data_IF_293501740992
#
_entry.id   IF_293501740992
#
_cell.length_a   1.000
_cell.length_b   1.000
_cell.length_c   1.000
_cell.angle_alpha   90.00
_cell.angle_beta   90.00
_cell.angle_gamma   90.00
#
_symmetry.space_group_name_H-M   'P 1'
#
loop_
_entity.id
_entity.type
_entity.pdbx_description
1 polymer ?
#
# COMPACT_ATOMS: atom_id res chain seq x y z
N UNK A 1 5.07 -59.60 -13.13
CA UNK A 1 5.44 -57.94 -13.33
C UNK A 1 5.03 -57.36 -12.19
N UNK A 2 6.02 -56.23 -12.02
CA UNK A 2 6.29 -55.40 -10.60
C UNK A 2 5.86 -54.28 -11.59
N UNK A 3 4.80 -53.46 -11.49
CA UNK A 3 4.43 -52.46 -11.19
C UNK A 3 5.30 -51.14 -10.35
N UNK A 4 6.06 -50.77 -10.96
CA UNK A 4 6.51 -49.14 -10.26
C UNK A 4 5.46 -47.98 -10.52
N UNK A 5 5.25 -47.72 -9.37
CA UNK A 5 4.60 -46.02 -9.19
C UNK A 5 5.87 -45.40 -9.40
N UNK A 6 6.32 -44.47 -9.97
CA UNK A 6 6.60 -43.69 -9.99
C UNK A 6 5.92 -42.35 -9.62
N UNK A 7 5.89 -41.77 -8.44
CA UNK A 7 5.41 -40.83 -7.84
C UNK A 7 6.66 -39.69 -7.84
N UNK A 8 5.98 -38.90 -8.64
CA UNK A 8 6.77 -37.59 -9.36
C UNK A 8 5.96 -36.28 -7.87
N UNK A 9 6.64 -35.87 -7.61
CA UNK A 9 6.91 -35.02 -6.64
C UNK A 9 6.52 -33.83 -6.94
N UNK A 10 5.90 -33.13 -7.40
CA UNK A 10 6.15 -31.91 -7.98
C UNK A 10 6.94 -30.93 -6.75
N UNK A 11 7.54 -30.61 -6.42
CA UNK A 11 8.55 -29.39 -6.07
C UNK A 11 8.64 -28.67 -6.71
N UNK A 12 7.36 -27.39 -6.08
CA UNK A 12 7.44 -26.23 -6.35
C UNK A 12 8.87 -25.33 -6.00
N UNK A 13 9.62 -25.79 -6.92
CA UNK A 13 10.58 -24.78 -7.10
C UNK A 13 10.37 -23.31 -6.10
N UNK A 14 10.17 -23.25 -5.02
CA UNK A 14 10.72 -21.63 -4.07
C UNK A 14 11.36 -21.49 -5.02
N UNK A 15 10.94 -20.19 -5.99
CA UNK A 15 11.75 -19.34 -6.58
C UNK A 15 12.92 -18.42 -5.59
N UNK A 16 13.77 -18.99 -5.30
CA UNK A 16 14.75 -18.41 -4.09
C UNK A 16 15.82 -17.41 -4.37
N UNK A 17 15.31 -16.35 -4.75
CA UNK A 17 16.75 -15.02 -5.13
C UNK A 17 15.91 -13.95 -4.19
N UNK A 18 17.14 -13.07 -4.39
CA UNK A 18 16.59 -11.27 -3.30
C UNK A 18 15.33 -10.75 -3.76
N UNK A 19 15.00 -9.86 -2.92
CA UNK A 19 13.77 -9.36 -3.32
C UNK A 19 14.36 -8.17 -4.04
N UNK A 20 13.44 -7.59 -4.99
CA UNK A 20 13.72 -6.14 -5.64
C UNK A 20 12.82 -5.23 -5.13
N UNK A 21 13.62 -4.08 -5.09
CA UNK A 21 12.66 -3.01 -4.62
C UNK A 21 12.42 -2.13 -5.97
N UNK A 22 11.41 -2.31 -6.46
CA UNK A 22 10.34 -1.79 -7.32
C UNK A 22 10.20 -0.41 -7.19
N UNK A 23 9.23 -0.61 -5.84
CA UNK A 23 8.43 0.98 -5.62
C UNK A 23 9.44 1.66 -4.43
N UNK A 24 9.53 2.71 -4.03
CA UNK A 24 10.09 3.43 -3.04
C UNK A 24 9.53 4.83 -2.95
N UNK A 25 8.57 4.36 -1.63
CA UNK A 25 7.75 6.15 -1.81
C UNK A 25 7.27 6.44 -0.42
N UNK A 26 5.87 6.80 -0.46
CA UNK A 26 5.50 7.39 0.63
C UNK A 26 3.66 6.77 0.82
N UNK A 27 3.09 6.27 1.73
CA UNK A 27 1.59 6.38 1.98
C UNK A 27 1.39 7.87 2.90
N UNK A 28 0.14 8.20 2.00
CA UNK A 28 -0.26 9.83 2.14
C UNK A 28 -1.90 9.73 2.21
N UNK A 29 -1.93 10.42 3.52
CA UNK A 29 -3.42 11.01 3.82
C UNK A 29 -3.49 12.56 4.11
N UNK A 30 -4.80 13.03 4.07
CA UNK A 30 -4.91 14.23 4.61
C UNK A 30 -4.40 14.41 5.95
N UNK A 31 -4.99 13.21 6.77
CA UNK A 31 -4.65 13.32 8.27
C UNK A 31 -2.96 13.34 8.59
N UNK A 32 -2.62 12.62 8.18
CA UNK A 32 -1.04 12.62 8.17
C UNK A 32 -0.23 13.12 7.81
N UNK A 33 -0.59 13.87 6.54
CA UNK A 33 0.27 15.21 6.27
C UNK A 33 -0.08 16.60 7.27
N UNK A 34 -0.90 16.56 7.69
CA UNK A 34 -1.13 17.43 8.52
C UNK A 34 -0.28 17.39 10.40
N UNK A 35 -0.43 15.86 10.41
CA UNK A 35 0.40 15.35 11.58
C UNK A 35 1.82 16.15 11.22
N UNK A 36 2.34 15.55 10.65
CA UNK A 36 3.74 15.31 9.80
C UNK A 36 4.62 17.02 9.53
N UNK A 37 3.40 17.84 8.76
CA UNK A 37 3.47 19.08 8.59
C UNK A 37 3.20 20.58 9.09
N UNK A 38 2.04 20.09 9.86
CA UNK A 38 1.19 20.88 10.69
C UNK A 38 -0.34 21.27 9.83
N UNK A 39 -1.25 22.08 10.73
CA UNK A 39 -2.50 22.07 9.92
C UNK A 39 -2.72 22.48 8.60
N UNK A 40 -1.91 23.93 8.48
CA UNK A 40 -2.66 25.10 7.04
C UNK A 40 -0.54 24.63 6.30
N UNK A 41 0.11 23.67 6.55
CA UNK A 41 1.27 23.42 6.06
C UNK A 41 0.97 22.23 5.15
N UNK A 42 0.57 21.60 3.82
CA UNK A 42 0.05 20.93 3.42
C UNK A 42 1.76 20.90 1.84
N UNK A 43 2.40 19.89 2.09
CA UNK A 43 3.37 19.77 0.86
C UNK A 43 3.16 20.46 -0.36
N UNK A 44 3.93 21.70 -1.08
CA UNK A 44 3.35 22.13 -1.92
C UNK A 44 3.79 20.50 -3.38
N UNK A 45 2.83 20.58 -4.41
CA UNK A 45 3.27 19.89 -5.72
C UNK A 45 4.56 19.45 -5.69
N UNK A 46 5.48 20.40 -5.72
CA UNK A 46 6.55 20.11 -5.94
C UNK A 46 7.46 19.49 -4.92
N UNK A 47 7.48 19.83 -3.58
CA UNK A 47 8.00 18.60 -2.32
C UNK A 47 7.21 17.82 -2.29
N UNK A 48 5.98 17.57 -2.62
CA UNK A 48 5.45 16.08 -3.05
C UNK A 48 5.71 15.18 -3.65
N UNK A 49 6.35 16.24 -4.82
CA UNK A 49 7.26 14.89 -5.78
C UNK A 49 8.43 14.75 -5.42
N UNK A 50 9.12 15.58 -4.73
CA UNK A 50 10.46 15.57 -4.16
C UNK A 50 10.79 14.52 -3.27
N UNK A 51 9.56 14.18 -2.30
CA UNK A 51 9.32 13.34 -1.55
C UNK A 51 9.58 11.59 -1.85
N UNK A 52 9.03 10.91 -3.22
CA UNK A 52 9.33 10.60 -4.24
C UNK A 52 10.33 9.84 -4.56
N UNK A 53 10.92 10.91 -5.29
CA UNK A 53 12.30 11.09 -6.01
C UNK A 53 13.30 11.25 -4.86
N UNK A 54 13.36 11.37 -3.43
CA UNK A 54 13.87 11.35 -2.78
C UNK A 54 14.36 9.41 -2.43
N UNK A 55 13.19 9.31 -1.79
CA UNK A 55 12.74 7.99 -1.41
C UNK A 55 13.35 6.62 -2.69
N UNK A 56 12.77 6.76 -3.76
CA UNK A 56 13.32 6.16 -4.85
C UNK A 56 15.12 5.93 -5.19
N UNK A 57 15.60 7.56 -4.84
CA UNK A 57 17.16 7.48 -5.20
C UNK A 57 18.25 6.69 -4.04
N UNK A 58 17.26 6.44 -2.66
CA UNK A 58 17.73 5.12 -1.64
C UNK A 58 18.14 3.92 -2.08
N UNK A 59 17.13 3.37 -3.53
CA UNK A 59 17.18 2.28 -4.15
C UNK A 59 16.96 2.19 -5.29
N UNK A 60 18.03 2.00 -5.71
CA UNK A 60 18.51 1.69 -7.10
C UNK A 60 17.40 0.67 -7.98
N UNK A 61 17.46 1.44 -8.76
CA UNK A 61 16.16 1.20 -10.13
C UNK A 61 14.89 0.86 -9.47
N UNK A 62 14.41 1.28 -8.46
CA UNK A 62 13.22 1.61 -8.01
C UNK A 62 12.35 2.71 -8.64
N UNK A 63 11.35 2.83 -8.84
CA UNK A 63 10.29 3.94 -8.91
C UNK A 63 9.74 4.13 -8.26
N UNK A 64 9.49 6.00 -7.94
CA UNK A 64 9.42 6.67 -7.16
C UNK A 64 7.44 6.19 -7.23
N UNK A 65 7.34 6.13 -5.55
CA UNK A 65 5.52 5.78 -5.24
C UNK A 65 5.35 6.15 -4.33
N UNK A 66 3.42 6.18 -4.69
CA UNK A 66 2.61 6.55 -3.76
C UNK A 66 1.48 5.87 -3.45
N UNK A 67 1.15 5.63 -2.31
CA UNK A 67 -0.17 5.54 -1.64
C UNK A 67 -0.99 6.37 -1.69
N UNK A 68 -1.91 6.67 -2.21
CA UNK A 68 -2.95 7.83 -1.50
C UNK A 68 -4.24 7.74 -1.16
N UNK A 69 -4.18 7.93 -0.14
CA UNK A 69 -5.89 7.47 0.71
C UNK A 69 -6.74 9.08 0.43
N UNK A 70 -7.40 8.17 -0.39
CA UNK A 70 -8.65 8.98 -1.37
C UNK A 70 -10.00 9.02 -0.45
N UNK A 71 -10.12 8.30 0.02
CA UNK A 71 -10.91 7.70 0.73
C UNK A 71 -10.82 7.38 2.36
N UNK A 72 -11.25 8.13 3.26
CA UNK A 72 -11.30 8.14 4.88
C UNK A 72 -11.75 7.26 5.38
N UNK A 73 -12.37 6.41 6.54
CA UNK A 73 -13.05 6.42 7.38
C UNK A 73 -13.59 7.09 8.49
N UNK A 74 -15.41 7.32 8.50
CA UNK A 74 -15.46 8.46 9.26
C UNK A 74 -16.27 7.72 10.68
N UNK A 75 -16.85 8.17 11.57
CA UNK A 75 -17.34 8.05 12.92
C UNK A 75 -18.51 7.40 12.81
N UNK A 76 -19.70 7.15 11.55
CA UNK A 76 -20.89 6.59 11.28
C UNK A 76 -20.60 5.34 10.36
N UNK A 77 -19.46 4.83 10.01
CA UNK A 77 -18.51 3.77 8.93
C UNK A 77 -18.50 4.19 7.47
N UNK A 78 -18.65 5.32 7.27
CA UNK A 78 -18.84 5.58 6.25
C UNK A 78 -17.45 6.06 5.30
N UNK A 79 -17.17 5.62 4.02
CA UNK A 79 -15.74 6.26 3.15
C UNK A 79 -16.57 7.67 3.42
N UNK A 80 -15.87 8.38 3.10
CA UNK A 80 -15.80 9.63 2.84
C UNK A 80 -14.11 9.78 1.71
N UNK A 81 -14.69 10.12 0.69
CA UNK A 81 -13.58 10.82 -0.41
C UNK A 81 -13.27 12.22 -0.42
N UNK A 82 -11.61 12.37 -0.50
CA UNK A 82 -11.74 13.42 -0.61
C UNK A 82 -11.42 14.63 -2.27
N UNK A 83 -12.93 14.15 -2.77
CA UNK A 83 -13.21 14.42 -3.67
C UNK A 83 -14.85 14.54 -4.17
N UNK A 84 -15.43 15.27 -5.23
CA UNK A 84 -16.84 15.19 -5.36
C UNK A 84 -17.22 13.84 -5.67
N UNK A 85 -18.41 13.49 -5.34
CA UNK A 85 -19.23 12.07 -6.05
C UNK A 85 -20.27 13.25 -6.36
N UNK A 86 -20.48 12.93 -7.50
CA UNK A 86 -22.32 12.75 -7.76
C UNK A 86 -23.05 11.92 -7.54
N UNK A 87 -24.27 11.59 -7.27
CA UNK A 87 -25.31 10.50 -6.48
C UNK A 87 -25.47 10.19 -5.22
N UNK A 88 -26.32 9.22 -5.45
CA UNK A 88 -26.34 8.56 -3.80
C UNK A 88 -25.84 7.19 -3.77
N UNK A 89 -24.97 6.94 -2.68
CA UNK A 89 -24.47 6.12 -2.33
C UNK A 89 -24.61 5.73 -0.87
N UNK A 90 -24.99 4.39 -0.18
CA UNK A 90 -24.80 4.22 1.21
C UNK A 90 -23.33 4.03 1.22
N UNK A 91 -23.29 4.57 2.48
CA UNK A 91 -22.10 4.28 3.02
C UNK A 91 -20.79 5.25 2.45
N UNK A 92 -21.11 6.50 1.25
CA UNK A 92 -20.38 6.54 0.37
C UNK A 92 -20.32 8.45 1.05
N UNK A 93 -19.63 9.66 0.92
CA UNK A 93 -19.98 10.86 0.65
C UNK A 93 -18.51 11.42 -0.10
N UNK A 94 -18.73 11.95 -0.95
CA UNK A 94 -17.54 12.93 -1.30
C UNK A 94 -17.71 14.17 -0.71
N UNK A 95 -16.21 14.65 -0.95
CA UNK A 95 -16.06 16.31 -0.50
C UNK A 95 -16.15 17.46 -1.30
N UNK A 96 -16.62 18.87 -1.01
CA UNK A 96 -16.73 19.62 -1.71
C UNK A 96 -15.54 20.13 -2.69
N UNK A 97 -13.96 19.65 -2.42
CA UNK A 97 -13.07 19.89 -3.06
C UNK A 97 -12.23 18.87 -3.19
N UNK A 98 -11.93 18.82 -4.54
CA UNK A 98 -10.36 17.80 -4.68
C UNK A 98 -9.41 18.20 -4.02
N UNK A 99 -8.49 17.62 -3.52
CA UNK A 99 -6.98 17.11 -2.81
C UNK A 99 -5.96 17.46 -3.51
N UNK A 100 -6.19 15.83 -4.87
CA UNK A 100 -5.24 15.01 -5.33
C UNK A 100 -4.94 15.33 -6.70
N UNK A 101 -6.17 16.18 -7.43
CA UNK A 101 -5.78 15.86 -9.01
C UNK A 101 -4.33 16.73 -9.20
N UNK A 102 -3.95 17.82 -9.00
CA UNK A 102 -2.79 18.89 -9.11
C UNK A 102 -1.67 17.94 -9.08
N UNK A 103 -1.61 16.84 -7.37
CA UNK A 103 -0.50 15.68 -7.38
C UNK A 103 -0.41 14.83 -8.39
N UNK A 104 -1.67 14.64 -8.79
CA UNK A 104 -1.78 13.36 -9.95
C UNK A 104 -1.17 14.00 -11.16
N UNK A 105 -1.64 15.11 -11.61
CA UNK A 105 -0.92 16.11 -12.49
C UNK A 105 0.58 15.72 -12.43
N UNK A 106 1.31 16.36 -11.52
CA UNK A 106 2.47 16.01 -11.26
C UNK A 106 3.71 15.18 -11.15
N UNK A 107 2.52 14.34 -10.64
CA UNK A 107 3.10 12.35 -10.64
C UNK A 107 3.02 11.63 -11.86
N UNK A 108 2.09 12.32 -12.67
CA UNK A 108 2.31 11.81 -14.58
C UNK A 108 3.43 12.45 -14.88
N UNK A 109 3.70 13.88 -15.29
CA UNK A 109 4.74 14.64 -15.69
C UNK A 109 6.41 13.62 -14.83
N UNK A 110 6.58 13.38 -13.99
CA UNK A 110 7.43 12.63 -13.46
C UNK A 110 7.42 10.81 -13.73
N UNK A 111 6.53 10.22 -14.30
CA UNK A 111 6.33 9.02 -14.45
C UNK A 111 6.28 8.16 -12.99
N UNK A 112 5.29 8.39 -11.94
CA UNK A 112 5.78 7.71 -10.65
C UNK A 112 4.90 6.95 -10.96
N UNK A 113 4.41 5.56 -9.59
CA UNK A 113 3.57 4.69 -9.44
C UNK A 113 2.73 5.10 -8.12
N UNK A 114 1.10 5.31 -8.63
CA UNK A 114 0.32 5.75 -7.64
C UNK A 114 -0.70 4.89 -7.44
N UNK A 115 -1.04 4.65 -6.13
CA UNK A 115 -2.48 2.97 -6.29
C UNK A 115 -3.57 4.28 -4.82
N UNK A 116 -4.71 4.11 -5.57
CA UNK A 116 -5.77 4.83 -4.83
C UNK A 116 -6.15 4.38 -3.76
N UNK A 117 -5.73 4.43 -2.50
CA UNK A 117 -6.24 3.78 -1.11
C UNK A 117 -7.75 4.05 -0.63
N UNK A 118 -8.52 3.64 -0.30
CA UNK A 118 -9.57 3.23 0.35
C UNK A 118 -9.82 2.75 2.17
N UNK A 119 -10.42 3.45 3.01
CA UNK A 119 -10.75 2.43 3.97
C UNK A 119 -12.70 2.66 3.96
N UNK A 120 -12.85 1.77 3.92
CA UNK A 120 -13.90 1.50 3.24
C UNK A 120 -15.09 1.39 3.51
N UNK A 121 -15.48 1.49 5.47
CA UNK A 121 -15.87 1.07 6.23
C UNK A 121 -17.23 0.25 6.00
N UNK A 122 -18.75 0.24 5.67
CA UNK A 122 -19.62 -0.20 5.04
C UNK A 122 -20.10 -0.34 3.78
N UNK A 123 -19.48 0.50 2.66
CA UNK A 123 -19.26 0.95 1.44
C UNK A 123 -19.26 -0.46 0.76
N UNK A 124 -20.02 -0.39 -0.82
CA UNK A 124 -19.86 -1.76 -1.65
C UNK A 124 -18.19 -1.31 -2.00
N UNK A 125 -17.30 -2.19 -2.06
CA UNK A 125 -16.26 -2.12 -2.52
C UNK A 125 -15.98 -2.17 -3.90
N UNK A 126 -17.04 -2.57 -4.59
CA UNK A 126 -17.00 -2.67 -6.37
C UNK A 126 -17.52 -1.31 -6.86
N UNK A 127 -18.37 -0.51 -6.21
CA UNK A 127 -18.99 0.84 -6.43
C UNK A 127 -17.71 1.50 -5.54
N UNK A 128 -17.05 1.65 -4.63
CA UNK A 128 -15.95 2.47 -4.12
C UNK A 128 -14.79 2.82 -5.39
N UNK A 129 -14.39 1.34 -5.69
CA UNK A 129 -13.38 1.21 -7.19
C UNK A 129 -14.17 1.96 -8.32
N UNK A 130 -15.48 1.70 -8.70
CA UNK A 130 -15.63 2.71 -10.21
C UNK A 130 -15.89 3.79 -9.86
N UNK A 131 -16.01 4.63 -8.47
CA UNK A 131 -16.00 5.94 -8.42
C UNK A 131 -14.96 6.45 -8.57
N UNK A 132 -13.66 5.67 -7.71
CA UNK A 132 -12.28 6.23 -7.40
C UNK A 132 -11.82 6.06 -8.90
N UNK A 133 -12.04 4.65 -9.78
CA UNK A 133 -11.07 4.46 -11.30
C UNK A 133 -11.53 5.72 -12.08
N UNK A 134 -12.90 6.07 -11.50
CA UNK A 134 -14.28 7.08 -12.55
C UNK A 134 -13.17 8.70 -12.35
N UNK A 135 -13.08 8.84 -11.32
CA UNK A 135 -12.06 10.32 -11.17
C UNK A 135 -10.85 10.63 -11.50
N UNK A 136 -9.67 9.25 -11.66
CA UNK A 136 -8.32 9.03 -11.44
C UNK A 136 -7.63 8.27 -12.47
N UNK A 137 -8.74 7.23 -12.74
CA UNK A 137 -7.81 6.66 -13.85
C UNK A 137 -7.15 6.62 -14.88
N UNK A 138 -7.47 8.02 -15.29
CA UNK A 138 -7.04 9.10 -16.49
C UNK A 138 -5.52 9.17 -16.40
N UNK A 139 -5.31 9.25 -15.08
CA UNK A 139 -3.46 9.63 -15.29
C UNK A 139 -2.86 8.46 -15.23
N UNK A 140 -1.61 9.00 -16.06
CA UNK A 140 -0.75 7.82 -16.18
C UNK A 140 -0.12 7.14 -14.90
N UNK A 141 0.17 7.31 -13.82
CA UNK A 141 0.83 7.64 -12.98
C UNK A 141 -0.01 6.55 -12.01
N UNK A 142 -1.78 6.42 -12.17
CA UNK A 142 -1.99 5.44 -11.54
C UNK A 142 -2.07 4.44 -12.04
N UNK A 143 -1.96 3.18 -10.84
CA UNK A 143 -1.23 1.75 -11.11
C UNK A 143 -2.98 0.94 -10.54
N UNK A 144 -3.18 1.29 -9.91
CA UNK A 144 -4.18 1.01 -9.22
C UNK A 144 -5.19 1.03 -8.04
N UNK A 145 -5.92 0.39 -7.03
CA UNK A 145 -6.65 0.17 -6.22
C UNK A 145 -6.48 0.13 -5.08
N UNK A 146 -6.59 0.39 -4.04
CA UNK A 146 -5.84 -0.28 -2.59
C UNK A 146 -7.10 0.07 -2.17
N UNK A 147 -7.08 -1.38 -1.17
CA UNK A 147 -7.97 -1.62 0.09
C UNK A 147 -7.32 -1.85 1.52
N UNK A 148 -7.85 -0.73 2.26
CA UNK A 148 -7.64 -1.72 3.60
C UNK A 148 -8.40 -1.77 4.34
N UNK A 149 -7.63 -3.04 4.20
CA UNK A 149 -9.07 -4.00 5.37
C UNK A 149 -8.92 -4.24 6.43
N UNK A 150 -7.76 -3.45 7.65
CA UNK A 150 -8.52 -3.07 8.46
C UNK A 150 -9.98 -2.52 8.83
N UNK A 151 -9.95 -1.37 7.97
CA UNK A 151 -11.46 -0.88 7.87
C UNK A 151 -12.61 -1.06 7.27
N UNK A 152 -12.58 -2.68 6.77
CA UNK A 152 -13.44 -3.11 5.79
C UNK A 152 -14.83 -3.63 7.04
N UNK A 153 -15.61 -3.30 6.70
CA UNK A 153 -17.06 -3.84 8.01
C UNK A 153 -16.58 -3.80 9.05
N UNK A 154 -16.42 -2.79 9.84
CA UNK A 154 -15.76 -2.58 11.24
C UNK A 154 -16.08 -3.47 12.08
N UNK A 155 -16.19 -4.13 13.29
CA UNK A 155 -16.42 -4.84 13.64
C UNK A 155 -16.45 -4.35 15.13
N UNK A 156 -17.41 -3.91 16.07
CA UNK A 156 -17.59 -3.05 16.89
C UNK A 156 -17.20 -3.54 18.09
N UNK A 157 -15.61 -3.12 18.86
CA UNK A 157 -14.58 -3.42 19.78
C UNK A 157 -13.53 -4.40 19.44
N UNK A 158 -13.35 -4.19 18.09
CA UNK A 158 -12.18 -4.43 17.17
C UNK A 158 -11.30 -3.82 16.35
N UNK A 159 -9.96 -3.98 16.20
CA UNK A 159 -9.10 -2.83 15.01
C UNK A 159 -9.15 -3.81 14.04
N UNK A 160 -9.44 -4.96 14.04
CA UNK A 160 -9.04 -5.93 12.28
C UNK A 160 -10.35 -5.77 10.94
N UNK A 161 -11.26 -5.54 11.71
CA UNK A 161 -12.57 -5.36 10.86
C UNK A 161 -12.49 -6.76 10.29
N UNK A 162 -13.21 -6.90 8.74
CA UNK A 162 -13.49 -8.09 8.76
C UNK A 162 -13.25 -8.93 7.35
N UNK A 163 -12.42 -9.83 7.74
CA UNK A 163 -11.73 -10.75 6.35
C UNK A 163 -12.59 -9.79 5.22
N UNK A 164 -11.27 -9.69 4.08
CA UNK A 164 -11.86 -9.44 2.90
C UNK A 164 -11.84 -10.88 2.32
N UNK A 165 -12.59 -11.51 1.21
CA UNK A 165 -13.10 -12.71 0.44
C UNK A 165 -12.52 -12.80 -0.48
N UNK A 166 -11.78 -13.91 -1.49
CA UNK A 166 -11.38 -14.05 -1.96
C UNK A 166 -12.21 -13.55 -3.29
N UNK A 167 -13.64 -14.12 -3.23
CA UNK A 167 -14.53 -13.95 -4.13
C UNK A 167 -14.49 -12.02 -4.76
N UNK A 168 -15.01 -11.64 -3.12
CA UNK A 168 -15.10 -9.72 -3.35
C UNK A 168 -13.61 -9.40 -3.83
N UNK A 169 -12.22 -9.86 -3.13
CA UNK A 169 -11.01 -9.42 -3.68
C UNK A 169 -10.92 -9.57 -5.36
N UNK A 170 -11.71 -10.43 -5.70
CA UNK A 170 -11.47 -10.53 -7.14
C UNK A 170 -12.73 -10.04 -8.36
N UNK A 171 -13.63 -9.55 -7.34
CA UNK A 171 -14.86 -8.90 -8.45
C UNK A 171 -14.33 -7.09 -8.20
N UNK A 172 -13.82 -6.40 -7.43
CA UNK A 172 -12.92 -5.63 -6.91
C UNK A 172 -12.03 -5.46 -8.31
N UNK A 173 -10.74 -6.27 -8.36
CA UNK A 173 -9.55 -6.85 -9.17
C UNK A 173 -10.33 -6.51 -10.49
N UNK A 174 -11.42 -7.07 -10.89
CA UNK A 174 -11.93 -7.35 -12.09
C UNK A 174 -12.49 -5.94 -12.77
N UNK A 175 -13.57 -5.22 -11.64
CA UNK A 175 -13.76 -3.87 -11.68
C UNK A 175 -12.77 -2.73 -12.31
N UNK A 176 -11.31 -2.96 -11.15
CA UNK A 176 -10.49 -1.48 -11.64
C UNK A 176 -9.86 -2.50 -13.13
N UNK A 177 -9.73 -3.47 -13.15
CA UNK A 177 -8.91 -4.09 -14.76
C UNK A 177 -10.26 -3.59 -16.07
N UNK A 178 -11.26 -3.52 -15.70
CA UNK A 178 -12.41 -2.57 -16.76
C UNK A 178 -11.82 -1.39 -17.14
N UNK A 179 -11.43 -0.74 -16.36
CA UNK A 179 -10.40 0.64 -16.85
C UNK A 179 -9.21 0.15 -17.48
N UNK A 180 -8.37 -0.81 -17.17
CA UNK A 180 -7.11 -0.85 -17.41
C UNK A 180 -6.54 -2.08 -16.85
N UNK A 181 -6.21 -2.98 -18.25
CA UNK A 181 -5.95 -4.60 -17.75
C UNK A 181 -4.68 -4.79 -17.33
N UNK A 182 -4.10 -3.71 -17.31
CA UNK A 182 -2.39 -3.50 -16.37
C UNK A 182 -3.18 -3.52 -14.78
N UNK A 183 -4.05 -2.93 -14.67
CA UNK A 183 -4.15 -2.06 -13.34
C UNK A 183 -4.21 -3.19 -11.91
N UNK A 184 -3.81 -3.30 -10.64
CA UNK A 184 -3.29 -4.25 -10.20
C UNK A 184 -4.28 -3.44 -8.63
N UNK A 185 -4.45 -4.37 -7.65
CA UNK A 185 -5.01 -4.09 -5.93
C UNK A 185 -4.38 -4.29 -5.35
N UNK A 186 -4.54 -3.47 -4.74
CA UNK A 186 -3.87 -4.15 -3.38
C UNK A 186 -4.66 -4.20 -2.20
N UNK A 187 -4.13 -5.09 -1.40
CA UNK A 187 -4.87 -5.57 0.18
C UNK A 187 -3.70 -5.39 1.14
N UNK A 188 -4.41 -4.52 2.44
CA UNK A 188 -3.52 -4.02 3.55
C UNK A 188 -4.06 -4.55 4.78
N UNK A 189 -3.64 -5.29 5.61
CA UNK A 189 -3.82 -5.53 7.07
C UNK A 189 -2.31 -6.02 7.71
N UNK A 190 -2.05 -6.05 8.96
CA UNK A 190 -0.79 -6.74 9.12
C UNK A 190 -1.11 -8.10 9.76
N UNK A 191 -2.53 -8.65 9.72
CA UNK A 191 -2.53 -10.06 9.69
C UNK A 191 -3.00 -10.56 8.57
N UNK A 192 -2.20 -11.88 7.73
CA UNK A 192 -2.41 -12.84 6.61
C UNK A 192 -3.79 -12.93 6.53
N UNK A 193 -4.39 -13.75 7.59
CA UNK A 193 -5.77 -14.29 7.54
C UNK A 193 -6.51 -13.13 7.56
N UNK A 194 -6.34 -12.07 7.36
CA UNK A 194 -7.99 -11.06 7.21
C UNK A 194 -7.56 -11.11 5.61
N UNK A 195 -6.52 -11.46 4.80
CA UNK A 195 -6.40 -10.76 3.25
C UNK A 195 -7.03 -12.42 2.56
N UNK A 196 -7.34 -11.51 1.29
CA UNK A 196 -7.56 -13.36 0.40
C UNK A 196 -6.43 -13.74 0.19
N UNK A 197 -6.13 -14.89 -0.44
CA UNK A 197 -5.44 -15.71 -0.96
C UNK A 197 -4.97 -15.61 -1.90
N UNK A 198 -3.66 -15.88 -1.92
CA UNK A 198 -2.60 -15.34 -3.52
C UNK A 198 -3.40 -15.65 -4.66
N UNK A 199 -3.38 -13.73 -5.44
CA UNK A 199 -4.08 -14.04 -6.96
C UNK A 199 -3.08 -13.36 -7.46
N UNK A 200 -2.89 -13.26 -8.94
CA UNK A 200 -2.50 -12.68 -10.26
C UNK A 200 -3.26 -11.23 -9.97
N UNK A 201 -2.44 -10.12 -10.01
CA UNK A 201 -2.86 -8.91 -10.23
C UNK A 201 -2.87 -8.37 -8.75
N UNK A 202 -3.08 -9.03 -7.33
CA UNK A 202 -2.86 -8.52 -5.98
C UNK A 202 -1.76 -8.21 -5.65
N UNK A 203 -1.50 -7.01 -4.60
CA UNK A 203 -0.15 -7.04 -4.16
C UNK A 203 -0.88 -6.76 -2.88
N UNK A 204 0.10 -7.01 -1.80
CA UNK A 204 0.10 -7.77 -1.07
C UNK A 204 0.79 -6.75 0.51
N UNK A 205 -0.40 -6.15 1.08
CA UNK A 205 0.71 -4.31 2.14
C UNK A 205 0.56 -5.15 3.32
N UNK A 206 1.87 -5.34 4.11
CA UNK A 206 1.54 -4.92 5.94
C UNK A 206 2.12 -4.07 6.09
N UNK A 207 1.42 -3.43 7.15
CA UNK A 207 1.49 -2.46 7.79
C UNK A 207 1.64 -2.60 9.09
N UNK A 208 2.34 -3.86 9.50
CA UNK A 208 3.06 -4.40 11.34
C UNK A 208 3.65 -3.04 12.01
N UNK A 209 2.83 -2.84 13.12
CA UNK A 209 4.12 -2.34 13.66
C UNK A 209 4.01 -2.40 15.20
N UNK A 210 4.20 -1.56 16.29
CA UNK A 210 4.65 -1.73 17.51
C UNK A 210 5.76 -3.36 17.33
N UNK A 211 6.64 -3.31 17.14
CA UNK A 211 7.63 -4.28 17.03
C UNK A 211 8.47 -4.26 18.28
N UNK A 212 8.62 -5.09 19.10
CA UNK A 212 9.91 -5.31 20.36
C UNK A 212 11.33 -5.11 19.93
N UNK A 213 11.35 -5.61 18.67
CA UNK A 213 12.98 -5.58 18.10
C UNK A 213 13.34 -5.36 16.49
N UNK A 214 14.57 -5.41 16.44
CA UNK A 214 14.97 -5.55 14.38
C UNK A 214 14.57 -6.62 14.44
N UNK A 215 14.57 -7.66 14.84
CA UNK A 215 15.18 -8.98 14.66
C UNK A 215 13.56 -9.58 14.21
N UNK A 216 12.36 -8.43 15.10
CA UNK A 216 11.05 -9.31 14.88
C UNK A 216 10.57 -8.56 13.81
N UNK A 217 10.98 -7.63 13.58
CA UNK A 217 10.97 -6.45 12.17
C UNK A 217 11.10 -7.65 11.06
N UNK A 218 12.66 -7.59 10.72
CA UNK A 218 13.29 -8.54 10.00
C UNK A 218 12.26 -9.90 9.47
N UNK A 219 12.10 -10.70 10.83
CA UNK A 219 11.29 -11.75 10.43
C UNK A 219 9.94 -11.90 9.93
N UNK A 220 9.36 -10.71 10.26
CA UNK A 220 8.06 -10.56 9.80
C UNK A 220 7.83 -9.91 8.72
N UNK A 221 8.70 -9.48 8.27
CA UNK A 221 8.37 -9.08 6.52
C UNK A 221 9.00 -10.24 5.82
N UNK A 222 9.80 -10.76 6.36
CA UNK A 222 10.76 -12.06 5.70
C UNK A 222 9.74 -12.81 5.16
N UNK A 223 8.59 -13.24 6.25
CA UNK A 223 7.49 -14.05 6.42
C UNK A 223 6.69 -14.04 5.32
N UNK A 224 6.28 -12.61 5.73
CA UNK A 224 5.12 -11.91 4.66
C UNK A 224 5.22 -12.04 3.49
N UNK A 225 6.75 -12.07 2.59
CA UNK A 225 7.58 -11.80 1.49
C UNK A 225 7.37 -13.39 0.81
N UNK A 226 8.17 -14.41 1.73
CA UNK A 226 7.85 -15.23 1.65
C UNK A 226 6.15 -16.58 1.61
N UNK A 227 5.74 -15.80 2.19
CA UNK A 227 3.95 -16.32 2.53
C UNK A 227 3.41 -16.25 0.72
N UNK A 228 3.61 -14.85 0.53
CA UNK A 228 2.93 -14.79 -0.84
C UNK A 228 3.24 -14.41 -1.89
N UNK A 229 4.78 -14.64 -2.10
CA UNK A 229 5.94 -15.07 -2.95
C UNK A 229 5.15 -16.29 -4.11
N UNK A 230 4.73 -15.97 -5.46
CA UNK A 230 5.49 -14.57 -6.06
C UNK A 230 5.09 -13.34 -6.39
N UNK A 231 3.95 -13.27 -5.68
CA UNK A 231 2.63 -11.77 -5.78
C UNK A 231 3.86 -10.96 -4.86
N UNK A 232 3.63 -9.72 -5.82
CA UNK A 232 4.40 -8.34 -5.08
C UNK A 232 3.64 -8.10 -4.17
N UNK A 233 5.21 -7.61 -2.72
CA UNK A 233 4.66 -7.04 -1.64
C UNK A 233 4.80 -5.46 -1.24
N UNK A 234 4.44 -4.90 -0.35
CA UNK A 234 4.92 -3.74 0.04
C UNK A 234 4.13 -3.82 1.86
N UNK A 235 5.86 -3.02 1.78
CA UNK A 235 6.00 -2.87 3.46
C UNK A 235 5.70 -1.20 3.75
N UNK A 236 4.79 -1.05 4.46
CA UNK A 236 4.83 0.28 4.86
C UNK A 236 5.32 0.61 6.69
N UNK A 237 6.03 1.21 6.35
CA UNK A 237 7.69 1.63 7.23
C UNK A 237 6.96 2.43 8.09
N UNK A 238 8.31 2.64 9.21
CA UNK A 238 8.35 4.26 9.79
C UNK A 238 7.19 4.80 10.65
N UNK A 239 6.18 3.85 11.34
CA UNK A 239 5.50 4.66 12.37
C UNK A 239 5.70 4.77 13.73
N UNK A 240 5.58 6.03 14.47
CA UNK A 240 5.58 6.13 15.25
C UNK A 240 6.15 5.75 16.38
N UNK A 241 4.92 4.08 16.75
CA UNK A 241 5.56 3.18 17.29
C UNK A 241 6.87 2.66 17.44
N UNK A 242 7.34 2.18 16.37
CA UNK A 242 8.33 2.14 16.08
C UNK A 242 9.82 3.16 15.74
N UNK A 243 9.36 4.39 16.30
CA UNK A 243 10.28 5.45 16.14
C UNK A 243 11.58 4.90 16.80
N UNK A 244 12.31 4.54 17.83
CA UNK A 244 12.96 3.80 19.19
C UNK A 244 14.04 2.23 18.07
N UNK A 245 13.36 2.25 17.26
CA UNK A 245 14.02 1.18 16.41
C UNK A 245 14.71 1.76 14.86
N UNK A 246 13.79 2.58 13.76
CA UNK A 246 14.18 3.11 12.67
C UNK A 246 14.80 4.83 12.98
N UNK A 247 14.40 4.76 14.05
CA UNK A 247 15.42 6.56 14.22
C UNK A 247 16.84 6.36 14.85
N UNK A 248 17.41 5.01 14.81
CA UNK A 248 18.50 5.32 15.53
C UNK A 248 19.42 4.88 13.71
N UNK A 249 18.96 4.68 12.45
CA UNK A 249 19.53 4.93 11.91
C UNK A 249 20.08 6.13 11.13
N UNK A 250 21.39 7.01 10.47
CA UNK A 250 21.86 7.95 10.18
C UNK A 250 20.30 7.80 8.92
N UNK A 251 19.94 7.50 8.16
CA UNK A 251 19.26 7.96 6.71
C UNK A 251 18.25 6.49 6.83
N UNK A 252 17.42 6.99 8.19
CA UNK A 252 16.15 5.14 8.14
C UNK A 252 15.54 5.39 6.85
N UNK A 253 15.22 5.76 6.20
CA UNK A 253 14.45 5.81 4.63
C UNK A 253 15.19 4.60 3.80
N UNK A 254 16.65 5.20 3.85
CA UNK A 254 17.36 3.78 3.16
C UNK A 254 17.68 2.33 3.90
N UNK A 255 18.54 2.85 5.00
CA UNK A 255 18.93 1.73 6.09
C UNK A 255 18.35 0.90 6.74
N UNK A 256 17.04 1.38 6.89
CA UNK A 256 16.18 0.63 7.92
C UNK A 256 15.68 -0.33 6.41
N UNK A 257 14.76 0.22 5.44
CA UNK A 257 14.18 -0.49 4.69
C UNK A 257 14.95 -1.14 4.01
N UNK A 258 16.23 -0.70 3.83
CA UNK A 258 17.07 -1.96 2.79
C UNK A 258 17.48 -3.12 4.29
N UNK A 259 17.80 -2.81 5.13
CA UNK A 259 17.62 -4.42 6.40
C UNK A 259 16.20 -5.60 6.01
N UNK A 260 15.51 -4.74 6.00
CA UNK A 260 13.89 -5.33 5.91
C UNK A 260 14.00 -6.36 4.12
N UNK A 261 14.59 -5.38 3.20
CA UNK A 261 14.87 -6.10 1.83
C UNK A 261 16.25 -7.27 1.79
N UNK A 262 16.72 -7.18 2.42
CA UNK A 262 18.14 -8.34 2.18
C UNK A 262 17.99 -8.96 3.67
N UNK A 263 16.90 -8.92 3.94
CA UNK A 263 16.35 -10.10 4.88
C UNK A 263 15.20 -11.30 4.15
N UNK A 264 14.52 -10.67 2.60
CA UNK A 264 13.92 -11.34 2.10
C UNK A 264 14.37 -12.23 0.89
N UNK A 265 14.09 -13.54 0.64
CA UNK A 265 14.51 -14.46 -0.23
C UNK A 265 13.73 -15.09 -0.88
N UNK A 266 12.82 -13.79 -1.48
CA UNK A 266 11.38 -14.82 -2.13
C UNK A 266 11.18 -14.29 -3.60
N UNK A 267 12.27 -13.98 -4.06
CA UNK A 267 12.31 -13.25 -5.17
C UNK A 267 11.01 -12.27 -5.83
N UNK A 268 10.53 -11.40 -4.74
CA UNK A 268 9.55 -10.70 -4.73
C UNK A 268 9.63 -9.18 -5.62
N UNK A 269 8.99 -8.66 -6.07
CA UNK A 269 8.72 -7.24 -6.66
C UNK A 269 8.36 -6.49 -4.81
N UNK A 270 9.39 -5.92 -4.47
CA UNK A 270 8.94 -5.29 -3.26
C UNK A 270 8.89 -3.65 -3.15
N UNK A 271 7.17 -2.99 -2.41
CA UNK A 271 7.53 -1.77 -2.36
C UNK A 271 7.82 -1.31 -0.72
N UNK A 272 8.68 -0.87 -0.29
CA UNK A 272 9.00 0.55 1.04
C UNK A 272 8.34 1.37 0.33
N UNK A 273 7.42 1.69 1.45
CA UNK A 273 6.67 2.98 1.77
C UNK A 273 6.74 3.12 3.35
N UNK A 274 6.99 4.67 3.26
CA UNK A 274 7.15 5.33 4.27
C UNK A 274 5.62 6.18 4.61
N UNK A 275 5.14 5.91 6.03
CA UNK A 275 4.11 6.24 6.53
C UNK A 275 3.91 8.16 6.67
N UNK A 276 2.74 8.21 5.81
CA UNK A 276 2.92 9.88 6.32
C UNK A 276 2.96 10.78 7.78
N UNK A 277 2.79 10.35 9.26
CA UNK A 277 2.79 10.35 10.33
C UNK A 277 4.25 10.82 10.75
N UNK A 278 5.36 10.53 9.86
CA UNK A 278 6.52 10.71 10.37
C UNK A 278 7.62 11.01 9.05
N UNK A 279 6.84 11.03 7.82
CA UNK A 279 7.38 10.98 6.60
C UNK A 279 9.02 12.37 6.72
N UNK A 280 8.10 13.15 6.66
CA UNK A 280 8.90 14.93 7.40
C UNK A 280 10.69 14.33 8.03
N UNK A 281 10.62 13.73 9.05
CA UNK A 281 11.63 13.40 9.82
C UNK A 281 12.06 12.56 9.35
N UNK A 282 11.93 11.73 7.92
CA UNK A 282 12.41 10.69 7.13
C UNK A 282 13.72 11.33 6.13
N UNK A 283 12.62 12.23 5.28
CA UNK A 283 12.93 12.88 4.65
C UNK A 283 14.09 14.01 4.62
N UNK A 284 14.11 14.93 5.60
CA UNK A 284 14.91 15.54 6.35
C UNK A 284 16.37 14.72 6.24
N UNK A 285 16.25 13.38 6.32
CA UNK A 285 17.75 12.86 6.90
C UNK A 285 18.11 12.03 5.61
N UNK A 286 17.19 12.11 4.48
CA UNK A 286 17.83 11.63 3.39
C UNK A 286 18.64 12.96 2.43
N UNK A 287 20.27 12.18 2.34
CA UNK A 287 21.21 13.37 2.03
C UNK A 287 21.46 12.81 0.33
#
# INVERSE_FOLDING_TARGET
MAVTLVLSSCDDEVNSGPCTVKWAGARISTIGLRRSYGKDNFPSVSTMSDIASKMSSCYEGSNGAFILIVGLLSGDDTCRLDFPVSGHYDYIQGSENDRYEEYLDKFDEMGYSVWLQVEPGYADLVTLADIVMKRYGHHSCVKGFGIDVEWHKPIEGSDEGTRLSDNDAKKVLDKVRSFNSEYTVFVKHWMQRQLPSKMDGLIYVNDSQQFDSMDHVLREFSEWASYYAPQPVMFQIGYDADTWIWNTYANPAKEFGQAIVDACHSANDVGIIWVDFTLKTAIDKIK
#
